data_IF_137172922462
#
_entry.id   IF_137172922462
#
_cell.length_a   1.000
_cell.length_b   1.000
_cell.length_c   1.000
_cell.angle_alpha   90.00
_cell.angle_beta   90.00
_cell.angle_gamma   90.00
#
_symmetry.space_group_name_H-M   'P 1'
#
loop_
_entity.id
_entity.type
_entity.pdbx_description
1 polymer ?
#
# COMPACT_ATOMS: atom_id res chain seq x y z
N UNK A 1 -2.55 14.57 2.67
CA UNK A 1 -2.77 13.27 2.98
C UNK A 1 -1.68 12.26 3.06
N UNK A 2 -1.15 11.08 3.53
CA UNK A 2 -0.01 10.48 3.03
C UNK A 2 -0.27 9.56 1.35
N UNK A 3 -1.60 9.43 0.96
CA UNK A 3 -1.88 9.28 0.07
C UNK A 3 -2.01 10.23 -0.88
N UNK A 4 -2.43 11.53 -0.75
CA UNK A 4 -1.82 12.57 -1.49
C UNK A 4 -0.57 13.15 -2.34
N UNK A 5 0.37 12.88 -1.36
CA UNK A 5 1.66 12.80 -1.38
C UNK A 5 1.98 11.91 -2.27
N UNK A 6 1.71 10.14 -2.08
CA UNK A 6 1.94 9.19 -3.12
C UNK A 6 2.04 9.35 -3.80
N UNK A 7 0.48 9.74 -4.66
CA UNK A 7 -0.11 9.83 -5.99
C UNK A 7 0.61 10.91 -6.65
N UNK A 8 0.95 11.74 -6.32
CA UNK A 8 1.87 12.79 -6.79
C UNK A 8 3.21 12.41 -7.57
N UNK A 9 4.47 12.07 -6.21
CA UNK A 9 5.10 11.09 -6.94
C UNK A 9 5.27 9.64 -7.70
N UNK A 10 3.82 9.07 -7.34
CA UNK A 10 3.77 8.18 -8.57
C UNK A 10 3.27 8.37 -9.80
N UNK A 11 2.30 8.78 -9.93
CA UNK A 11 2.01 9.48 -11.25
C UNK A 11 3.07 10.05 -12.22
N UNK A 12 3.83 11.24 -11.32
CA UNK A 12 4.84 11.71 -11.75
C UNK A 12 6.27 11.33 -12.33
N UNK A 13 6.63 9.98 -11.63
CA UNK A 13 7.64 8.67 -11.99
C UNK A 13 7.26 7.95 -13.01
N UNK A 14 5.85 7.80 -13.07
CA UNK A 14 5.26 6.79 -14.00
C UNK A 14 4.94 7.12 -15.19
N UNK A 15 4.51 8.58 -15.37
CA UNK A 15 3.81 8.97 -16.23
C UNK A 15 2.27 8.90 -16.53
N UNK A 16 2.06 7.78 -15.45
CA UNK A 16 0.53 7.72 -15.52
C UNK A 16 -0.28 7.71 -14.41
N UNK A 17 -1.58 7.96 -14.78
CA UNK A 17 -2.38 8.56 -13.74
C UNK A 17 -2.94 7.39 -13.06
N UNK A 18 -3.45 6.97 -11.42
CA UNK A 18 -4.05 6.43 -10.62
C UNK A 18 -5.90 6.31 -11.01
N UNK A 19 -6.42 5.55 -11.92
CA UNK A 19 -7.84 5.31 -12.71
C UNK A 19 -8.44 4.42 -11.56
N UNK A 20 -8.27 3.79 -10.95
CA UNK A 20 -8.80 2.83 -9.90
C UNK A 20 -8.10 2.83 -8.31
N UNK A 21 -8.45 2.87 -7.07
CA UNK A 21 -8.14 2.65 -5.88
C UNK A 21 -9.47 1.27 -5.61
N UNK A 22 -8.35 0.10 -5.49
CA UNK A 22 -9.85 -1.04 -4.72
C UNK A 22 -8.87 -1.31 -3.30
N UNK A 23 -9.47 -1.33 -1.92
CA UNK A 23 -8.97 -1.38 -0.98
C UNK A 23 -10.07 -2.54 -0.07
N UNK A 24 -9.96 -3.00 0.89
CA UNK A 24 -10.64 -3.71 1.74
C UNK A 24 -12.07 -2.38 2.29
N UNK A 25 -12.51 -3.35 3.00
CA UNK A 25 -13.48 -2.64 3.62
C UNK A 25 -13.03 -1.94 5.34
N UNK A 26 -11.35 -1.86 5.42
CA UNK A 26 -11.07 -1.47 6.40
C UNK A 26 -11.15 -0.02 6.27
N UNK A 27 -11.84 0.68 7.24
CA UNK A 27 -12.38 1.97 7.63
C UNK A 27 -10.85 3.51 7.54
N UNK A 28 -10.28 3.08 7.86
CA UNK A 28 -9.47 3.78 6.72
C UNK A 28 -9.08 4.46 5.76
N UNK A 29 -9.87 3.49 4.55
CA UNK A 29 -9.95 4.57 3.38
C UNK A 29 -11.66 4.70 3.30
N UNK A 30 -12.12 4.99 4.68
CA UNK A 30 -13.88 4.71 4.34
C UNK A 30 -14.52 6.40 4.91
N UNK A 31 -13.35 7.30 5.11
CA UNK A 31 -13.39 9.04 5.28
C UNK A 31 -14.18 9.70 3.85
N UNK A 32 -15.18 10.44 4.74
CA UNK A 32 -15.81 11.02 3.27
C UNK A 32 -14.89 12.05 2.80
N UNK A 33 -13.90 12.66 3.62
CA UNK A 33 -12.48 13.51 2.70
C UNK A 33 -11.98 12.96 1.65
N UNK A 34 -11.64 11.67 2.20
CA UNK A 34 -10.91 10.61 1.21
C UNK A 34 -11.74 10.18 0.02
N UNK A 35 -12.77 10.35 0.34
CA UNK A 35 -14.02 10.19 -0.76
C UNK A 35 -14.11 11.08 -2.12
N UNK A 36 -14.30 12.10 -1.31
CA UNK A 36 -14.41 13.59 -2.01
C UNK A 36 -13.40 13.61 -2.61
N UNK A 37 -12.13 13.06 -2.09
CA UNK A 37 -10.34 13.69 -3.14
C UNK A 37 -10.55 13.02 -3.97
N UNK A 38 -10.85 11.58 -3.52
CA UNK A 38 -10.67 10.42 -4.92
C UNK A 38 -12.03 11.06 -6.03
N UNK A 39 -13.36 11.54 -5.98
CA UNK A 39 -13.99 11.55 -6.79
C UNK A 39 -13.24 12.94 -7.60
N UNK A 40 -12.67 14.00 -6.60
CA UNK A 40 -12.07 15.20 -7.43
C UNK A 40 -11.20 14.76 -8.42
N UNK A 41 -10.66 13.83 -7.79
CA UNK A 41 -9.68 13.82 -8.76
C UNK A 41 -9.69 12.22 -9.23
N UNK A 42 -11.01 12.11 -9.91
CA UNK A 42 -11.44 11.15 -11.24
C UNK A 42 -11.29 9.18 -10.71
N UNK A 43 -10.82 9.04 -9.55
CA UNK A 43 -10.14 7.59 -9.03
C UNK A 43 -11.15 7.03 -8.42
N UNK A 44 -11.63 6.45 -9.19
CA UNK A 44 -12.86 5.11 -9.53
C UNK A 44 -12.63 4.06 -8.06
N UNK A 45 -13.34 4.53 -6.65
CA UNK A 45 -13.00 3.23 -5.48
C UNK A 45 -13.99 2.18 -5.91
N UNK A 46 -13.22 1.06 -5.71
CA UNK A 46 -13.48 -0.25 -5.31
C UNK A 46 -13.45 -0.97 -3.70
N UNK A 47 -13.91 -1.50 -3.55
CA UNK A 47 -14.41 -2.04 -2.19
C UNK A 47 -14.22 -3.58 -2.52
N UNK A 48 -13.46 -4.30 -1.53
CA UNK A 48 -13.72 -6.04 -2.08
C UNK A 48 -15.11 -6.19 -1.03
N UNK A 49 -15.82 -7.38 -1.31
CA UNK A 49 -16.43 -7.60 -0.73
C UNK A 49 -16.38 -7.87 0.58
N UNK A 50 -17.10 -8.04 2.15
CA UNK A 50 -17.25 -9.02 2.99
C UNK A 50 -16.90 -10.36 2.88
N UNK A 51 -16.16 -10.57 4.02
CA UNK A 51 -15.48 -12.25 4.00
C UNK A 51 -14.91 -13.12 2.58
N UNK A 52 -14.21 -12.14 1.58
CA UNK A 52 -13.87 -12.27 0.61
C UNK A 52 -12.54 -11.95 0.61
N UNK A 53 -11.50 -12.23 1.55
CA UNK A 53 -10.22 -12.09 1.78
C UNK A 53 -9.20 -11.95 0.20
N UNK A 54 -10.28 -13.15 -0.63
CA UNK A 54 -9.12 -13.54 -1.87
C UNK A 54 -9.03 -12.12 -2.38
N UNK A 55 -10.38 -11.27 -2.91
CA UNK A 55 -10.34 -9.94 -3.70
C UNK A 55 -9.19 -9.43 -3.04
N UNK A 56 -8.05 -9.03 -1.89
CA UNK A 56 -7.59 -8.46 -1.59
C UNK A 56 -6.38 -9.28 -1.72
N UNK A 57 -6.03 -10.09 -2.03
CA UNK A 57 -5.07 -10.91 -2.21
C UNK A 57 -3.57 -10.55 -2.48
N UNK A 58 -4.06 -10.18 -3.44
CA UNK A 58 -2.71 -9.74 -4.58
C UNK A 58 -1.90 -8.35 -3.39
N UNK A 59 -2.67 -7.51 -2.85
CA UNK A 59 -2.31 -6.73 -1.67
C UNK A 59 -1.57 -7.16 -0.87
N UNK A 60 -2.31 -7.93 -0.32
CA UNK A 60 -2.42 -8.73 0.96
C UNK A 60 -0.79 -9.60 0.71
N UNK A 61 -0.70 -10.90 -0.18
CA UNK A 61 0.36 -11.62 -0.75
C UNK A 61 1.81 -10.71 -0.70
N UNK A 62 1.60 -9.24 -1.71
CA UNK A 62 3.17 -8.18 -1.56
C UNK A 62 3.46 -7.64 -0.07
N UNK A 63 2.21 -7.58 0.37
CA UNK A 63 2.40 -6.56 1.72
C UNK A 63 2.92 -8.29 2.54
N UNK A 64 2.45 -9.20 2.80
CA UNK A 64 3.23 -10.46 3.45
C UNK A 64 4.51 -10.68 2.83
N UNK A 65 5.01 -10.62 1.60
CA UNK A 65 6.54 -11.05 1.52
C UNK A 65 7.06 -9.82 1.31
N UNK A 66 6.92 -8.76 1.52
CA UNK A 66 7.77 -7.40 1.67
C UNK A 66 8.22 -7.76 3.34
N UNK A 67 7.27 -8.03 4.28
CA UNK A 67 7.19 -7.96 5.38
C UNK A 67 8.05 -9.38 6.22
N UNK A 68 8.15 -10.74 5.14
CA UNK A 68 9.04 -11.90 5.49
C UNK A 68 10.20 -11.37 5.19
N UNK A 69 10.30 -10.79 3.83
CA UNK A 69 11.95 -10.42 3.45
C UNK A 69 12.53 -9.74 4.40
N UNK A 70 11.81 -8.46 4.82
CA UNK A 70 12.64 -7.72 5.85
C UNK A 70 12.73 -8.25 7.43
N UNK A 71 11.70 -9.14 7.81
CA UNK A 71 12.00 -9.65 8.46
C UNK A 71 13.06 -10.99 8.83
N UNK A 72 13.51 -11.54 7.57
CA UNK A 72 14.69 -12.57 6.99
C UNK A 72 15.61 -12.01 6.83
N UNK A 73 15.93 -10.29 6.50
CA UNK A 73 17.29 -9.94 6.53
C UNK A 73 17.39 -9.10 7.89
N UNK A 74 16.89 -8.73 8.84
CA UNK A 74 17.05 -8.16 9.70
C UNK A 74 17.82 -9.36 10.94
N UNK A 75 17.14 -10.66 10.94
CA UNK A 75 17.55 -11.62 11.35
C UNK A 75 18.93 -12.05 11.05
N UNK A 76 18.93 -12.29 9.85
CA UNK A 76 20.47 -12.93 8.68
C UNK A 76 21.39 -11.85 9.19
N UNK A 77 20.84 -10.62 9.83
CA UNK A 77 22.15 -9.45 9.71
C UNK A 77 22.31 -9.26 11.27
N UNK A 78 21.18 -10.10 12.34
CA UNK A 78 21.63 -9.45 13.61
C UNK A 78 21.37 -7.84 13.84
N UNK A 79 20.16 -7.26 13.00
CA UNK A 79 19.78 -6.01 13.11
C UNK A 79 18.93 -5.78 14.11
N UNK A 80 18.71 -4.61 14.80
CA UNK A 80 18.02 -4.43 15.98
C UNK A 80 16.66 -4.20 14.83
N UNK A 81 15.64 -4.99 15.58
CA UNK A 81 14.12 -4.15 15.33
C UNK A 81 13.48 -2.89 15.43
N UNK A 82 14.05 -2.38 15.48
CA UNK A 82 13.58 -0.91 15.43
C UNK A 82 14.20 -0.74 14.24
N UNK A 83 14.95 -1.41 13.36
CA UNK A 83 15.11 -0.78 12.02
C UNK A 83 14.62 -1.53 10.67
N UNK A 84 12.88 -1.91 11.28
CA UNK A 84 11.97 -2.26 10.28
C UNK A 84 11.67 -1.54 9.27
N UNK A 85 11.33 -0.46 9.64
CA UNK A 85 10.90 0.73 8.23
C UNK A 85 12.40 0.76 7.66
N UNK A 86 13.07 1.16 7.32
CA UNK A 86 14.32 0.89 6.82
C UNK A 86 14.46 -0.31 5.89
N UNK A 87 14.34 -1.56 7.11
CA UNK A 87 14.29 -2.86 6.40
C UNK A 87 12.93 -3.06 5.28
N UNK A 88 12.06 -2.84 5.42
CA UNK A 88 10.87 -2.50 4.71
C UNK A 88 11.21 -1.64 3.47
N UNK A 89 11.40 -0.68 3.46
CA UNK A 89 12.00 0.43 2.68
C UNK A 89 12.98 -0.84 1.87
N UNK A 90 14.05 -1.30 2.00
CA UNK A 90 15.17 -1.58 1.39
C UNK A 90 14.25 -3.45 0.46
N UNK A 91 13.35 -3.90 1.05
CA UNK A 91 12.77 -5.23 0.44
C UNK A 91 11.69 -4.63 -0.72
N UNK A 92 10.56 -3.38 -0.52
CA UNK A 92 10.40 -2.61 -1.64
C UNK A 92 10.90 -2.33 -2.43
N UNK A 93 12.31 -1.75 -2.53
CA UNK A 93 13.12 -1.43 -3.43
C UNK A 93 13.97 -2.37 -4.22
N UNK A 94 14.14 -3.81 -4.33
CA UNK A 94 14.70 -4.91 -4.59
C UNK A 94 13.84 -6.02 -5.02
N UNK A 95 12.91 -6.09 -4.53
CA UNK A 95 11.58 -7.06 -4.77
C UNK A 95 10.54 -6.35 -5.42
#
# INVERSE_FOLDING_TARGET
SKFQEFKVTVEGELGRKIKTLRTDNGGEFMSNEFLSFCRKQGIKREFTCPYTPQQNGVAERKIRHLSETCRSWLHAKNLPKALWAEGMRCAAYVI
#
